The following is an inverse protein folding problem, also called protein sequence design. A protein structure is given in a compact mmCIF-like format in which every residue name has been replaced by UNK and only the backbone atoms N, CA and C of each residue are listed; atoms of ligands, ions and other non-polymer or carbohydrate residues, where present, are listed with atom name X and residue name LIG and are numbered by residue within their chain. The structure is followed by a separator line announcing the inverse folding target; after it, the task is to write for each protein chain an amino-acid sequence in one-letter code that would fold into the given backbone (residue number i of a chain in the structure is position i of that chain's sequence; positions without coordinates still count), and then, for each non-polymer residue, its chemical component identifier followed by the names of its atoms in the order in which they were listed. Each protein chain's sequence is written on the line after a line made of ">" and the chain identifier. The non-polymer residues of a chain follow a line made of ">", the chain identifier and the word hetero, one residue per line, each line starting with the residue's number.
data_IF_389624090949
#
_entry.id   IF_389624090949
#
_cell.length_a   1.000
_cell.length_b   1.000
_cell.length_c   1.000
_cell.angle_alpha   90.00
_cell.angle_beta   90.00
_cell.angle_gamma   90.00
#
_symmetry.space_group_name_H-M   'P 1'
#
loop_
_entity.id
_entity.type
_entity.pdbx_description
1 polymer ?
2 non-polymer ?
3 non-polymer ?
4 non-polymer ?
5 water ?
#
# COMPACT_ATOMS: atom_id res chain seq x y z
N UNK A 9 -16.05 -3.64 11.44
CA UNK A 9 -14.72 -3.14 11.72
C UNK A 9 -14.34 -2.04 10.74
N UNK A 10 -14.05 -0.84 11.26
CA UNK A 10 -13.67 0.31 10.42
C UNK A 10 -12.23 0.26 9.94
N UNK A 11 -11.42 -0.61 10.55
CA UNK A 11 -9.97 -0.62 10.30
C UNK A 11 -9.51 -1.75 9.39
N UNK A 12 -10.34 -2.79 9.23
CA UNK A 12 -9.93 -3.96 8.48
C UNK A 12 -10.76 -4.20 7.22
N UNK A 13 -10.09 -4.27 6.07
CA UNK A 13 -10.76 -4.42 4.79
C UNK A 13 -10.34 -5.71 4.09
N UNK A 14 -11.23 -6.69 4.08
CA UNK A 14 -10.97 -7.93 3.35
C UNK A 14 -11.13 -7.72 1.85
N UNK A 15 -10.62 -8.66 1.05
CA UNK A 15 -10.52 -8.49 -0.39
C UNK A 15 -11.86 -8.27 -1.10
N UNK A 16 -12.95 -8.66 -0.45
CA UNK A 16 -14.28 -8.51 -1.03
C UNK A 16 -14.82 -7.07 -0.93
N UNK A 17 -14.08 -6.21 -0.23
CA UNK A 17 -14.45 -4.80 -0.11
C UNK A 17 -13.98 -4.01 -1.33
N UNK A 18 -12.94 -4.51 -1.99
CA UNK A 18 -12.45 -3.90 -3.23
C UNK A 18 -13.54 -3.86 -4.29
N UNK A 19 -13.78 -2.68 -4.84
CA UNK A 19 -14.71 -2.54 -5.95
C UNK A 19 -13.94 -2.60 -7.26
N UNK A 20 -14.55 -3.20 -8.28
CA UNK A 20 -13.92 -3.28 -9.60
C UNK A 20 -14.08 -1.96 -10.35
N UNK A 21 -12.96 -1.41 -10.81
CA UNK A 21 -12.93 -0.18 -11.60
C UNK A 21 -12.90 -0.52 -13.08
N UNK A 22 -12.20 -1.60 -13.41
CA UNK A 22 -12.13 -2.10 -14.79
C UNK A 22 -11.95 -3.61 -14.77
N UNK A 23 -12.80 -4.31 -15.52
CA UNK A 23 -12.73 -5.76 -15.58
C UNK A 23 -12.75 -6.21 -17.03
N UNK A 24 -11.76 -7.00 -17.41
CA UNK A 24 -11.68 -7.58 -18.75
C UNK A 24 -11.22 -9.02 -18.63
N UNK A 25 -10.85 -9.61 -19.77
CA UNK A 25 -10.38 -10.99 -19.78
C UNK A 25 -8.87 -11.07 -19.55
N UNK A 26 -8.20 -9.96 -19.82
CA UNK A 26 -6.73 -9.90 -19.75
C UNK A 26 -6.22 -9.27 -18.46
N UNK A 27 -7.13 -8.71 -17.67
CA UNK A 27 -6.72 -8.01 -16.46
C UNK A 27 -7.83 -7.36 -15.67
N UNK A 28 -7.47 -6.82 -14.51
CA UNK A 28 -8.45 -6.26 -13.58
C UNK A 28 -7.85 -5.10 -12.81
N UNK A 29 -8.68 -4.08 -12.53
CA UNK A 29 -8.27 -2.98 -11.68
C UNK A 29 -9.27 -2.83 -10.53
N UNK A 30 -8.80 -3.08 -9.31
CA UNK A 30 -9.65 -3.00 -8.13
C UNK A 30 -9.25 -1.81 -7.26
N UNK A 31 -10.21 -1.26 -6.53
CA UNK A 31 -9.94 -0.15 -5.63
C UNK A 31 -10.81 -0.21 -4.39
N UNK A 32 -10.20 -0.01 -3.23
CA UNK A 32 -10.96 0.14 -1.99
C UNK A 32 -11.68 1.47 -2.04
N UNK A 33 -12.85 1.56 -1.39
CA UNK A 33 -13.59 2.83 -1.37
C UNK A 33 -12.82 3.94 -0.65
N UNK A 34 -13.32 5.17 -0.80
CA UNK A 34 -12.82 6.31 -0.04
C UNK A 34 -12.87 6.00 1.47
N UNK A 35 -11.73 6.11 2.14
CA UNK A 35 -11.64 5.86 3.58
C UNK A 35 -12.57 6.77 4.37
N UNK A 36 -12.74 8.00 3.88
CA UNK A 36 -13.57 8.99 4.56
C UNK A 36 -15.05 8.67 4.54
N UNK A 37 -15.47 7.78 3.64
CA UNK A 37 -16.87 7.41 3.51
C UNK A 37 -17.20 6.10 4.24
N UNK A 38 -16.17 5.43 4.73
CA UNK A 38 -16.34 4.19 5.49
C UNK A 38 -16.57 4.48 6.97
N UNK A 39 -15.79 5.40 7.51
CA UNK A 39 -15.89 5.80 8.91
C UNK A 39 -15.32 7.20 9.15
N UNK A 40 -15.78 7.85 10.21
CA UNK A 40 -15.26 9.15 10.61
C UNK A 40 -13.89 8.98 11.27
N UNK A 41 -13.63 7.76 11.73
CA UNK A 41 -12.38 7.43 12.41
C UNK A 41 -11.19 7.39 11.45
N UNK A 42 -11.48 7.48 10.15
CA UNK A 42 -10.45 7.42 9.12
C UNK A 42 -10.40 8.67 8.25
N UNK A 43 -11.06 9.73 8.69
CA UNK A 43 -11.21 10.94 7.86
C UNK A 43 -9.88 11.60 7.54
N UNK A 44 -8.89 11.42 8.41
CA UNK A 44 -7.59 12.05 8.26
C UNK A 44 -6.70 11.44 7.18
N UNK A 45 -7.08 10.28 6.67
CA UNK A 45 -6.37 9.66 5.56
C UNK A 45 -7.30 9.49 4.35
N UNK A 46 -8.36 10.27 4.32
CA UNK A 46 -9.37 10.18 3.27
C UNK A 46 -8.82 10.57 1.89
N UNK A 47 -7.65 11.20 1.87
CA UNK A 47 -7.02 11.65 0.65
C UNK A 47 -6.31 10.49 -0.07
N UNK A 48 -6.10 9.40 0.67
CA UNK A 48 -5.36 8.26 0.14
C UNK A 48 -6.29 7.13 -0.31
N UNK A 49 -5.93 6.48 -1.41
CA UNK A 49 -6.70 5.36 -1.94
C UNK A 49 -5.80 4.15 -2.19
N UNK A 50 -6.36 2.96 -1.99
CA UNK A 50 -5.62 1.71 -2.23
C UNK A 50 -6.17 1.02 -3.47
N UNK A 51 -5.29 0.67 -4.40
CA UNK A 51 -5.70 -0.03 -5.62
C UNK A 51 -4.85 -1.28 -5.87
N UNK A 52 -5.40 -2.22 -6.62
CA UNK A 52 -4.64 -3.38 -7.09
C UNK A 52 -4.77 -3.52 -8.60
N UNK A 53 -3.70 -3.98 -9.24
CA UNK A 53 -3.69 -4.18 -10.69
C UNK A 53 -3.18 -5.57 -11.01
N UNK A 54 -3.94 -6.32 -11.81
CA UNK A 54 -3.46 -7.59 -12.33
C UNK A 54 -3.47 -7.56 -13.85
N UNK A 55 -2.34 -7.91 -14.46
CA UNK A 55 -2.25 -7.98 -15.91
C UNK A 55 -1.72 -9.34 -16.36
N UNK A 56 -2.53 -10.06 -17.13
CA UNK A 56 -2.15 -11.36 -17.70
C UNK A 56 -0.91 -11.22 -18.61
N UNK A 57 -0.25 -12.34 -18.93
CA UNK A 57 0.90 -12.30 -19.83
C UNK A 57 0.55 -11.73 -21.21
N UNK A 58 1.52 -11.10 -21.86
CA UNK A 58 1.33 -10.51 -23.18
C UNK A 58 0.17 -9.52 -23.22
N UNK A 59 0.21 -8.55 -22.31
CA UNK A 59 -0.84 -7.54 -22.22
C UNK A 59 -0.28 -6.12 -22.21
N UNK A 60 -1.18 -5.16 -22.46
CA UNK A 60 -0.85 -3.75 -22.47
C UNK A 60 -2.02 -3.01 -21.83
N UNK A 61 -1.73 -1.98 -21.05
CA UNK A 61 -2.80 -1.16 -20.48
C UNK A 61 -2.96 0.13 -21.30
N UNK A 62 -4.20 0.56 -21.49
CA UNK A 62 -4.49 1.77 -22.25
C UNK A 62 -3.85 3.00 -21.62
N UNK A 63 -3.16 3.80 -22.46
CA UNK A 63 -2.61 5.09 -22.03
C UNK A 63 -3.70 5.96 -21.43
N UNK A 64 -3.48 6.42 -20.20
CA UNK A 64 -4.38 7.35 -19.54
C UNK A 64 -3.64 8.06 -18.42
N UNK A 65 -4.32 9.01 -17.79
CA UNK A 65 -3.78 9.65 -16.60
C UNK A 65 -4.85 9.71 -15.51
N UNK A 66 -4.40 9.86 -14.27
CA UNK A 66 -5.30 10.04 -13.15
C UNK A 66 -5.00 11.37 -12.46
N UNK A 67 -5.99 11.94 -11.80
CA UNK A 67 -5.79 13.17 -11.06
C UNK A 67 -5.29 12.86 -9.64
N UNK A 68 -4.19 12.12 -9.55
CA UNK A 68 -3.65 11.67 -8.27
C UNK A 68 -2.19 11.27 -8.35
N UNK A 69 -1.45 11.50 -7.27
CA UNK A 69 -0.09 10.99 -7.17
C UNK A 69 -0.14 9.49 -6.93
N UNK A 70 0.81 8.76 -7.50
CA UNK A 70 0.73 7.31 -7.57
C UNK A 70 2.01 6.64 -7.14
N UNK A 71 1.97 5.96 -6.01
CA UNK A 71 3.08 5.12 -5.57
C UNK A 71 2.72 3.67 -5.82
N UNK A 72 3.49 2.98 -6.66
CA UNK A 72 3.20 1.59 -6.95
C UNK A 72 4.23 0.63 -6.36
N UNK A 73 3.76 -0.56 -5.99
CA UNK A 73 4.64 -1.64 -5.59
C UNK A 73 4.30 -2.87 -6.44
N UNK A 74 5.32 -3.47 -7.04
CA UNK A 74 5.11 -4.66 -7.87
C UNK A 74 5.21 -5.92 -7.02
N UNK A 75 4.06 -6.57 -6.82
CA UNK A 75 3.98 -7.74 -5.95
C UNK A 75 4.40 -9.01 -6.68
N UNK A 76 4.15 -9.06 -7.99
CA UNK A 76 4.45 -10.23 -8.79
C UNK A 76 4.60 -9.96 -10.28
N UNK A 77 5.57 -10.64 -10.90
CA UNK A 77 5.80 -10.51 -12.33
C UNK A 77 6.86 -9.49 -12.71
N UNK A 78 7.01 -9.27 -14.02
CA UNK A 78 7.89 -8.23 -14.55
C UNK A 78 7.29 -7.62 -15.81
N UNK A 79 7.75 -6.42 -16.16
CA UNK A 79 7.30 -5.73 -17.35
C UNK A 79 7.87 -4.33 -17.33
N UNK A 80 7.18 -3.37 -17.95
CA UNK A 80 7.64 -1.99 -17.87
C UNK A 80 6.50 -0.98 -17.82
N UNK A 81 6.84 0.22 -17.35
CA UNK A 81 5.92 1.33 -17.32
C UNK A 81 6.50 2.45 -18.16
N UNK A 82 5.64 3.25 -18.78
CA UNK A 82 6.07 4.41 -19.53
C UNK A 82 5.11 5.56 -19.25
N UNK A 83 5.64 6.71 -18.87
CA UNK A 83 4.80 7.91 -18.75
C UNK A 83 5.38 9.09 -19.53
N UNK A 84 4.52 10.06 -19.83
CA UNK A 84 4.93 11.20 -20.63
C UNK A 84 5.37 12.36 -19.74
N UNK A 85 6.57 12.88 -20.00
CA UNK A 85 7.13 13.98 -19.23
C UNK A 85 7.77 14.98 -20.17
N UNK A 86 7.06 16.08 -20.43
CA UNK A 86 7.55 17.17 -21.28
C UNK A 86 8.00 16.72 -22.67
N UNK A 87 7.07 16.18 -23.46
CA UNK A 87 7.37 15.73 -24.82
C UNK A 87 8.44 14.63 -24.91
N UNK A 88 8.70 13.98 -23.78
CA UNK A 88 9.62 12.87 -23.72
C UNK A 88 8.94 11.66 -23.09
N UNK A 89 9.28 10.47 -23.55
CA UNK A 89 8.75 9.26 -22.95
C UNK A 89 9.73 8.71 -21.92
N UNK A 90 9.30 8.64 -20.66
CA UNK A 90 10.11 8.04 -19.61
C UNK A 90 9.72 6.57 -19.48
N UNK A 91 10.64 5.68 -19.86
CA UNK A 91 10.36 4.25 -19.86
C UNK A 91 11.24 3.51 -18.85
N UNK A 92 10.61 2.74 -17.97
CA UNK A 92 11.32 2.05 -16.89
C UNK A 92 10.84 0.60 -16.75
N UNK A 93 11.79 -0.33 -16.71
CA UNK A 93 11.47 -1.74 -16.46
C UNK A 93 10.99 -1.93 -15.03
N UNK A 94 9.98 -2.77 -14.85
CA UNK A 94 9.45 -3.07 -13.52
C UNK A 94 9.70 -4.54 -13.17
N UNK A 95 10.04 -4.79 -11.91
CA UNK A 95 10.33 -6.15 -11.46
C UNK A 95 9.71 -6.34 -10.08
N UNK A 96 9.49 -7.59 -9.69
CA UNK A 96 8.94 -7.90 -8.38
C UNK A 96 9.77 -7.23 -7.28
N UNK A 97 9.09 -6.47 -6.43
CA UNK A 97 9.75 -5.76 -5.34
C UNK A 97 10.07 -4.31 -5.66
N UNK A 98 9.78 -3.89 -6.89
CA UNK A 98 10.05 -2.52 -7.30
C UNK A 98 9.04 -1.54 -6.72
N UNK A 99 9.55 -0.39 -6.26
CA UNK A 99 8.73 0.74 -5.87
C UNK A 99 9.00 1.86 -6.85
N UNK A 100 7.94 2.47 -7.37
CA UNK A 100 8.09 3.56 -8.33
C UNK A 100 6.94 4.56 -8.19
N UNK A 101 7.17 5.79 -8.61
CA UNK A 101 6.16 6.81 -8.52
C UNK A 101 5.84 7.44 -9.87
N UNK A 102 4.56 7.67 -10.11
CA UNK A 102 4.14 8.40 -11.29
C UNK A 102 3.50 9.72 -10.87
N UNK A 103 4.03 10.84 -11.36
CA UNK A 103 3.47 12.16 -11.04
C UNK A 103 2.02 12.27 -11.51
N UNK A 104 1.18 12.96 -10.76
CA UNK A 104 -0.23 13.13 -11.11
C UNK A 104 -0.40 13.82 -12.45
N UNK A 105 -1.41 13.37 -13.21
CA UNK A 105 -1.77 14.04 -14.45
C UNK A 105 -0.90 13.69 -15.63
N UNK A 106 0.10 12.84 -15.41
CA UNK A 106 0.99 12.45 -16.50
C UNK A 106 0.47 11.19 -17.19
N UNK A 107 0.25 11.27 -18.50
CA UNK A 107 -0.21 10.13 -19.29
C UNK A 107 0.79 8.98 -19.20
N UNK A 108 0.29 7.80 -18.83
CA UNK A 108 1.14 6.63 -18.66
C UNK A 108 0.50 5.38 -19.26
N UNK A 109 1.32 4.36 -19.47
CA UNK A 109 0.83 3.02 -19.77
C UNK A 109 1.75 1.95 -19.20
N UNK A 110 1.21 0.76 -19.00
CA UNK A 110 1.96 -0.39 -18.50
C UNK A 110 1.97 -1.49 -19.55
N UNK A 111 3.05 -2.25 -19.59
CA UNK A 111 3.16 -3.37 -20.52
C UNK A 111 3.63 -4.62 -19.79
N UNK A 112 2.96 -5.73 -20.02
CA UNK A 112 3.42 -7.03 -19.53
C UNK A 112 3.82 -7.92 -20.69
N UNK A 113 5.12 -7.94 -21.01
CA UNK A 113 5.64 -8.72 -22.12
C UNK A 113 6.20 -10.08 -21.70
N UNK A 114 5.79 -10.54 -20.52
CA UNK A 114 6.19 -11.87 -20.06
C UNK A 114 5.26 -12.92 -20.66
N UNK A 115 5.75 -14.13 -20.86
CA UNK A 115 4.99 -15.15 -21.55
C UNK A 115 4.21 -16.09 -20.63
N UNK A 116 4.50 -16.05 -19.33
CA UNK A 116 3.91 -17.00 -18.39
C UNK A 116 3.44 -16.40 -17.06
N UNK A 117 4.03 -15.28 -16.65
CA UNK A 117 3.70 -14.68 -15.36
C UNK A 117 2.87 -13.40 -15.45
N UNK A 118 1.81 -13.33 -14.64
CA UNK A 118 0.99 -12.13 -14.55
C UNK A 118 1.77 -11.01 -13.89
N UNK A 119 1.43 -9.78 -14.27
CA UNK A 119 2.00 -8.60 -13.62
C UNK A 119 1.01 -8.09 -12.57
N UNK A 120 1.43 -8.08 -11.31
CA UNK A 120 0.57 -7.66 -10.22
C UNK A 120 1.14 -6.48 -9.45
N UNK A 121 0.33 -5.44 -9.31
CA UNK A 121 0.77 -4.19 -8.69
C UNK A 121 -0.17 -3.76 -7.57
N UNK A 122 0.40 -3.39 -6.42
CA UNK A 122 -0.36 -2.81 -5.32
C UNK A 122 0.04 -1.35 -5.19
N UNK A 123 -0.94 -0.46 -5.06
CA UNK A 123 -0.65 0.97 -5.12
C UNK A 123 -1.34 1.81 -4.05
N UNK A 124 -0.65 2.88 -3.66
CA UNK A 124 -1.24 3.93 -2.83
C UNK A 124 -1.40 5.16 -3.70
N UNK A 125 -2.62 5.69 -3.77
CA UNK A 125 -2.86 6.93 -4.50
C UNK A 125 -3.03 8.08 -3.52
N UNK A 126 -2.56 9.26 -3.90
CA UNK A 126 -2.83 10.47 -3.14
C UNK A 126 -3.49 11.49 -4.07
N UNK A 127 -4.78 11.74 -3.85
CA UNK A 127 -5.59 12.53 -4.77
C UNK A 127 -5.13 13.98 -4.88
N UNK A 128 -5.28 14.53 -6.08
CA UNK A 128 -4.96 15.93 -6.35
C UNK A 128 -6.14 16.60 -7.03
N UNK A 129 -7.33 16.04 -6.80
CA UNK A 129 -8.56 16.59 -7.35
C UNK A 129 -9.15 17.65 -6.42
N UNK A 130 -10.26 18.25 -6.84
CA UNK A 130 -10.95 19.24 -6.02
C UNK A 130 -11.86 18.56 -5.00
N UNK A 131 -12.06 17.26 -5.17
CA UNK A 131 -12.77 16.44 -4.20
C UNK A 131 -11.80 15.52 -3.47
N UNK A 132 -11.73 15.66 -2.15
CA UNK A 132 -10.82 14.86 -1.35
C UNK A 132 -11.17 13.38 -1.39
N UNK A 133 -10.19 12.57 -1.80
CA UNK A 133 -10.37 11.12 -1.82
C UNK A 133 -10.87 10.58 -3.15
N UNK A 134 -11.42 11.46 -3.98
CA UNK A 134 -11.91 11.06 -5.29
C UNK A 134 -10.86 11.22 -6.38
N UNK A 135 -10.68 10.17 -7.17
CA UNK A 135 -9.82 10.23 -8.36
C UNK A 135 -10.54 9.61 -9.55
N UNK A 136 -10.22 10.07 -10.75
CA UNK A 136 -10.81 9.54 -11.96
C UNK A 136 -9.75 9.29 -13.03
N UNK A 137 -9.94 8.25 -13.85
CA UNK A 137 -9.01 8.02 -14.96
C UNK A 137 -9.43 8.81 -16.19
N UNK A 138 -8.46 9.38 -16.90
CA UNK A 138 -8.74 10.06 -18.15
C UNK A 138 -8.04 9.32 -19.28
N UNK A 139 -8.79 8.50 -20.01
CA UNK A 139 -8.25 7.73 -21.12
C UNK A 139 -8.03 8.61 -22.35
N UNK A 140 -6.82 8.54 -22.92
CA UNK A 140 -6.46 9.34 -24.09
C UNK A 140 -6.28 8.44 -25.32
N UNK A 141 -6.07 7.15 -25.07
CA UNK A 141 -6.17 6.13 -26.11
C UNK A 141 -7.36 5.25 -25.75
N UNK A 142 -8.03 4.67 -26.75
CA UNK A 142 -9.31 4.05 -26.50
C UNK A 142 -10.23 3.94 -27.71
N UNK A 143 -11.53 3.95 -27.42
CA UNK A 143 -12.56 3.49 -28.33
C UNK A 143 -13.88 3.52 -27.60
N UNK A 144 -14.80 2.63 -27.94
CA UNK A 144 -16.05 2.53 -27.19
C UNK A 144 -15.85 1.97 -25.78
N UNK A 145 -14.89 1.07 -25.62
CA UNK A 145 -14.61 0.49 -24.30
C UNK A 145 -13.13 0.52 -23.90
N UNK A 146 -12.75 1.50 -23.07
CA UNK A 146 -13.64 2.57 -22.58
C UNK A 146 -13.67 3.73 -23.55
N UNK A 147 -14.51 4.72 -23.28
CA UNK A 147 -14.50 5.95 -24.07
C UNK A 147 -13.27 6.78 -23.70
N UNK A 148 -12.84 7.65 -24.62
CA UNK A 148 -11.75 8.58 -24.34
C UNK A 148 -12.31 9.94 -23.99
N UNK A 149 -11.45 10.84 -23.53
CA UNK A 149 -11.85 12.22 -23.26
C UNK A 149 -12.23 12.96 -24.55
N UNK A 150 -11.73 12.46 -25.68
CA UNK A 150 -12.05 13.04 -26.98
C UNK A 150 -13.55 12.96 -27.28
N UNK A 151 -14.22 11.99 -26.68
CA UNK A 151 -15.64 11.76 -26.91
C UNK A 151 -16.53 12.85 -26.32
N UNK A 152 -15.96 13.72 -25.50
CA UNK A 152 -16.71 14.82 -24.89
C UNK A 152 -16.73 16.07 -25.75
N UNK A 153 -15.84 16.14 -26.74
CA UNK A 153 -15.74 17.33 -27.57
C UNK A 153 -16.61 17.21 -28.82
N UNK A 154 -17.14 18.33 -29.29
CA UNK A 154 -18.00 18.35 -30.47
C UNK A 154 -17.21 18.01 -31.73
N UNK A 155 -17.93 17.66 -32.80
CA UNK A 155 -17.28 17.28 -34.04
C UNK A 155 -16.48 18.42 -34.66
N UNK A 156 -17.02 19.64 -34.60
CA UNK A 156 -16.33 20.81 -35.15
C UNK A 156 -15.00 21.08 -34.43
N UNK A 157 -15.03 20.99 -33.10
CA UNK A 157 -13.82 21.17 -32.29
C UNK A 157 -12.76 20.13 -32.63
N UNK A 158 -13.16 18.86 -32.66
CA UNK A 158 -12.27 17.76 -32.98
C UNK A 158 -11.71 17.85 -34.40
N UNK A 159 -12.59 18.15 -35.35
CA UNK A 159 -12.18 18.31 -36.74
C UNK A 159 -11.17 19.44 -36.86
N UNK A 160 -11.40 20.52 -36.12
CA UNK A 160 -10.48 21.66 -36.14
C UNK A 160 -9.19 21.35 -35.40
N UNK A 161 -9.31 20.72 -34.22
CA UNK A 161 -8.15 20.37 -33.42
C UNK A 161 -7.15 19.49 -34.17
N UNK A 162 -7.66 18.45 -34.84
CA UNK A 162 -6.80 17.50 -35.53
C UNK A 162 -6.57 17.84 -37.00
N UNK A 163 -7.38 18.78 -37.53
CA UNK A 163 -7.32 19.17 -38.93
C UNK A 163 -7.56 17.99 -39.88
N UNK A 164 -8.58 17.18 -39.56
CA UNK A 164 -8.98 16.03 -40.37
C UNK A 164 -10.49 15.89 -40.26
N UNK A 165 -11.13 15.28 -41.25
CA UNK A 165 -12.59 15.08 -41.20
C UNK A 165 -12.96 14.07 -40.12
N UNK A 166 -14.14 14.26 -39.52
CA UNK A 166 -14.60 13.46 -38.39
C UNK A 166 -14.68 11.95 -38.68
N UNK A 167 -14.94 11.59 -39.94
CA UNK A 167 -15.05 10.18 -40.32
C UNK A 167 -13.76 9.41 -40.07
N UNK A 168 -12.62 10.04 -40.35
CA UNK A 168 -11.32 9.44 -40.08
C UNK A 168 -11.08 9.36 -38.57
N UNK A 169 -11.65 10.31 -37.84
CA UNK A 169 -11.51 10.36 -36.39
C UNK A 169 -12.38 9.29 -35.71
N UNK A 170 -13.64 9.18 -36.13
CA UNK A 170 -14.53 8.16 -35.59
C UNK A 170 -14.00 6.75 -35.88
N UNK A 171 -13.34 6.61 -37.02
CA UNK A 171 -12.70 5.34 -37.37
C UNK A 171 -11.50 5.04 -36.48
N UNK A 172 -10.96 6.09 -35.85
CA UNK A 172 -9.80 5.96 -34.97
C UNK A 172 -10.21 5.85 -33.49
N UNK A 173 -11.23 6.62 -33.11
CA UNK A 173 -11.70 6.62 -31.72
C UNK A 173 -12.95 5.76 -31.52
N UNK A 174 -12.99 4.60 -32.18
CA UNK A 174 -14.12 3.70 -32.05
C UNK A 174 -13.78 2.25 -32.36
N UNK A 175 -12.51 1.97 -32.61
CA UNK A 175 -12.09 0.63 -32.99
C UNK A 175 -11.54 -0.21 -31.83
N UNK A 176 -11.60 0.33 -30.61
CA UNK A 176 -11.13 -0.39 -29.44
C UNK A 176 -12.25 -0.69 -28.44
N UNK A 177 -12.49 -1.98 -28.20
CA UNK A 177 -13.53 -2.42 -27.28
C UNK A 177 -13.00 -3.49 -26.33
N UNK A 178 -11.72 -3.82 -26.48
CA UNK A 178 -11.09 -4.89 -25.69
C UNK A 178 -10.76 -4.47 -24.25
N UNK A 179 -11.18 -3.28 -23.86
CA UNK A 179 -11.06 -2.84 -22.48
C UNK A 179 -9.76 -2.15 -22.12
N UNK A 180 -9.65 -1.76 -20.86
CA UNK A 180 -8.48 -1.05 -20.33
C UNK A 180 -7.22 -1.90 -20.40
N UNK A 181 -7.36 -3.19 -20.08
CA UNK A 181 -6.25 -4.13 -20.18
C UNK A 181 -6.59 -5.18 -21.24
N UNK A 182 -5.68 -5.40 -22.19
CA UNK A 182 -5.95 -6.27 -23.32
C UNK A 182 -4.70 -7.02 -23.81
N UNK A 183 -4.92 -8.14 -24.50
CA UNK A 183 -3.83 -8.92 -25.07
C UNK A 183 -3.23 -8.23 -26.29
N UNK A 184 -1.91 -8.32 -26.45
CA UNK A 184 -1.22 -7.75 -27.60
C UNK A 184 -1.46 -8.59 -28.85
N UNK A 206 15.94 8.46 -19.58
CA UNK A 206 16.22 9.88 -19.45
C UNK A 206 17.02 10.15 -18.18
N UNK A 207 16.67 11.23 -17.49
CA UNK A 207 17.28 11.57 -16.21
C UNK A 207 16.21 11.57 -15.12
N UNK A 208 15.02 11.12 -15.50
CA UNK A 208 13.90 10.99 -14.57
C UNK A 208 14.12 9.79 -13.64
N UNK A 209 13.44 9.77 -12.48
CA UNK A 209 13.63 8.73 -11.46
C UNK A 209 13.61 7.28 -11.97
N UNK A 210 14.24 6.39 -11.21
CA UNK A 210 14.25 4.97 -11.52
C UNK A 210 13.50 4.22 -10.43
N UNK A 211 12.88 3.09 -10.79
CA UNK A 211 12.29 2.23 -9.76
C UNK A 211 13.34 1.79 -8.74
N UNK A 212 12.91 1.61 -7.49
CA UNK A 212 13.78 1.22 -6.40
C UNK A 212 13.27 -0.12 -5.91
N UNK A 213 14.12 -1.15 -5.95
CA UNK A 213 13.67 -2.47 -5.48
C UNK A 213 13.73 -2.59 -3.97
N UNK A 214 12.56 -2.66 -3.35
CA UNK A 214 12.41 -2.73 -1.90
C UNK A 214 12.60 -4.14 -1.38
N UNK A 215 11.87 -5.08 -1.99
CA UNK A 215 11.88 -6.49 -1.57
C UNK A 215 13.25 -7.12 -1.78
N UNK A 216 14.18 -6.36 -2.35
CA UNK A 216 15.54 -6.84 -2.52
C UNK A 216 16.27 -6.81 -1.18
N UNK A 217 16.61 -5.60 -0.76
CA UNK A 217 17.67 -5.34 0.22
C UNK A 217 17.72 -6.15 1.53
N UNK A 218 16.58 -6.26 2.21
CA UNK A 218 16.46 -6.84 3.56
C UNK A 218 17.55 -6.49 4.62
N UNK A 219 18.02 -5.24 4.67
CA UNK A 219 18.99 -4.91 5.71
C UNK A 219 18.38 -4.61 7.09
N UNK A 220 17.19 -4.02 7.06
CA UNK A 220 16.72 -3.15 8.15
C UNK A 220 16.55 -3.80 9.52
N UNK A 221 15.93 -4.97 9.55
CA UNK A 221 15.89 -5.78 10.76
C UNK A 221 15.71 -7.24 10.39
N UNK A 222 16.44 -8.10 11.08
CA UNK A 222 16.27 -9.54 10.92
C UNK A 222 16.68 -10.26 12.20
N UNK A 223 15.79 -11.13 12.66
CA UNK A 223 16.15 -12.11 13.67
C UNK A 223 15.67 -13.49 13.26
N UNK A 224 15.58 -14.40 14.23
CA UNK A 224 15.23 -15.79 13.94
C UNK A 224 13.76 -15.97 13.54
N UNK A 225 12.95 -14.92 13.72
CA UNK A 225 11.50 -15.00 13.57
C UNK A 225 10.94 -14.20 12.40
N UNK A 226 11.75 -13.32 11.82
CA UNK A 226 11.32 -12.54 10.69
C UNK A 226 12.27 -11.43 10.28
N UNK A 227 11.82 -10.61 9.34
CA UNK A 227 12.61 -9.49 8.84
C UNK A 227 11.71 -8.44 8.21
N UNK A 228 12.20 -7.22 8.11
CA UNK A 228 11.50 -6.18 7.34
C UNK A 228 12.46 -5.17 6.72
N UNK A 229 11.96 -4.46 5.71
CA UNK A 229 12.77 -3.53 4.95
C UNK A 229 11.96 -2.28 4.67
N UNK A 230 12.60 -1.13 4.72
CA UNK A 230 11.90 0.14 4.56
C UNK A 230 12.61 1.04 3.57
N UNK A 231 11.83 1.79 2.80
CA UNK A 231 12.34 2.85 1.94
C UNK A 231 11.56 4.11 2.25
N UNK A 232 12.26 5.20 2.52
CA UNK A 232 11.60 6.42 2.92
C UNK A 232 12.02 7.63 2.10
N UNK A 233 11.60 8.83 2.55
CA UNK A 233 11.90 10.11 1.90
C UNK A 233 13.39 10.35 1.66
N UNK A 234 14.25 9.80 2.51
CA UNK A 234 15.70 10.02 2.39
C UNK A 234 16.36 9.06 1.41
N UNK A 235 15.56 8.16 0.83
CA UNK A 235 16.07 7.16 -0.10
C UNK A 235 15.60 7.43 -1.52
N UNK A 236 14.53 8.21 -1.63
CA UNK A 236 13.88 8.45 -2.91
C UNK A 236 13.13 9.78 -2.93
N UNK A 237 13.40 10.61 -3.96
CA UNK A 237 12.81 11.95 -4.10
C UNK A 237 11.28 11.94 -4.17
N UNK A 238 10.69 10.92 -4.81
CA UNK A 238 9.25 10.85 -4.93
C UNK A 238 8.58 10.59 -3.58
N UNK A 239 9.06 9.59 -2.84
CA UNK A 239 8.53 9.29 -1.52
C UNK A 239 8.62 10.50 -0.60
N UNK A 240 9.65 11.30 -0.80
CA UNK A 240 9.86 12.52 -0.02
C UNK A 240 8.78 13.56 -0.29
N UNK A 241 8.33 13.63 -1.54
CA UNK A 241 7.35 14.65 -1.94
C UNK A 241 5.94 14.34 -1.42
N UNK A 242 5.72 13.10 -1.01
CA UNK A 242 4.43 12.70 -0.46
C UNK A 242 4.52 12.29 1.01
N UNK A 243 5.75 12.35 1.55
CA UNK A 243 6.01 12.02 2.95
C UNK A 243 5.56 10.59 3.30
N UNK A 244 5.92 9.63 2.46
CA UNK A 244 5.55 8.23 2.67
C UNK A 244 6.79 7.33 2.80
N UNK A 245 6.73 6.40 3.75
CA UNK A 245 7.70 5.32 3.84
C UNK A 245 7.01 4.03 3.40
N UNK A 246 7.67 3.25 2.55
CA UNK A 246 7.13 1.95 2.13
C UNK A 246 7.90 0.84 2.83
N UNK A 247 7.16 -0.14 3.36
CA UNK A 247 7.80 -1.25 4.04
C UNK A 247 7.37 -2.61 3.51
N UNK A 248 8.26 -3.58 3.61
CA UNK A 248 7.95 -4.96 3.29
C UNK A 248 8.49 -5.85 4.39
N UNK A 249 7.60 -6.66 4.99
CA UNK A 249 7.99 -7.53 6.07
C UNK A 249 7.61 -8.98 5.84
N UNK A 250 8.38 -9.88 6.45
CA UNK A 250 8.08 -11.31 6.43
C UNK A 250 8.08 -11.86 7.84
N UNK A 251 6.98 -12.52 8.23
CA UNK A 251 6.93 -13.20 9.52
C UNK A 251 6.97 -14.71 9.30
N UNK A 252 7.91 -15.38 9.96
CA UNK A 252 8.01 -16.84 9.88
C UNK A 252 6.76 -17.46 10.51
N UNK A 253 6.44 -18.71 10.12
CA UNK A 253 5.26 -19.38 10.69
C UNK A 253 5.31 -19.43 12.21
N UNK A 254 4.21 -19.09 12.87
CA UNK A 254 4.13 -19.19 14.32
C UNK A 254 4.83 -18.07 15.06
N UNK A 255 4.99 -16.93 14.40
CA UNK A 255 5.63 -15.78 15.02
C UNK A 255 4.67 -14.59 15.09
N UNK A 256 5.07 -13.58 15.87
CA UNK A 256 4.27 -12.39 16.07
C UNK A 256 5.17 -11.15 16.14
N UNK A 257 4.66 -10.01 15.68
CA UNK A 257 5.34 -8.74 15.92
C UNK A 257 5.15 -8.38 17.38
N UNK A 258 6.19 -7.85 18.02
CA UNK A 258 6.06 -7.36 19.38
C UNK A 258 5.06 -6.22 19.36
N UNK A 259 4.09 -6.24 20.29
CA UNK A 259 3.09 -5.16 20.38
C UNK A 259 3.78 -3.81 20.41
N UNK A 260 3.38 -2.92 19.51
CA UNK A 260 4.07 -1.66 19.30
C UNK A 260 3.19 -0.66 18.57
N UNK A 261 3.63 0.60 18.55
CA UNK A 261 2.85 1.66 17.90
C UNK A 261 3.76 2.67 17.20
N UNK A 262 3.22 3.30 16.16
CA UNK A 262 3.90 4.44 15.54
C UNK A 262 3.62 5.70 16.35
N UNK A 263 4.62 6.58 16.42
CA UNK A 263 4.46 7.81 17.18
C UNK A 263 3.53 8.81 16.53
N UNK A 264 3.59 8.90 15.19
CA UNK A 264 2.81 9.90 14.45
C UNK A 264 2.33 9.44 13.07
N UNK A 265 2.95 8.41 12.53
CA UNK A 265 2.55 7.88 11.23
C UNK A 265 1.31 7.00 11.30
N UNK A 266 0.48 7.07 10.26
CA UNK A 266 -0.64 6.15 10.10
C UNK A 266 -0.25 5.11 9.06
N UNK A 267 -0.45 3.83 9.36
CA UNK A 267 -0.04 2.76 8.45
C UNK A 267 -1.21 2.17 7.69
N UNK A 268 -0.99 1.89 6.40
CA UNK A 268 -1.93 1.11 5.61
C UNK A 268 -1.21 -0.15 5.16
N UNK A 269 -1.64 -1.30 5.67
CA UNK A 269 -0.95 -2.56 5.42
C UNK A 269 -1.75 -3.47 4.49
N UNK A 270 -1.04 -4.17 3.60
CA UNK A 270 -1.66 -5.09 2.65
C UNK A 270 -1.00 -6.47 2.74
N UNK A 271 -1.78 -7.50 3.05
CA UNK A 271 -1.26 -8.86 3.16
C UNK A 271 -0.92 -9.44 1.78
N UNK A 272 0.35 -9.78 1.58
CA UNK A 272 0.84 -10.30 0.32
C UNK A 272 0.62 -11.80 0.21
N UNK A 273 1.12 -12.53 1.20
CA UNK A 273 1.05 -13.99 1.22
C UNK A 273 0.75 -14.48 2.62
N UNK A 274 0.20 -15.69 2.72
CA UNK A 274 -0.01 -16.32 3.99
C UNK A 274 -1.27 -15.91 4.72
N UNK A 275 -1.33 -16.26 6.00
CA UNK A 275 -2.51 -16.04 6.82
C UNK A 275 -2.15 -15.84 8.28
N UNK A 276 -3.04 -15.20 9.02
CA UNK A 276 -2.82 -14.94 10.43
C UNK A 276 -3.92 -14.05 10.98
N UNK A 277 -3.62 -13.35 12.07
CA UNK A 277 -4.60 -12.48 12.70
C UNK A 277 -3.93 -11.24 13.27
N UNK A 278 -4.73 -10.28 13.71
CA UNK A 278 -4.21 -9.09 14.37
C UNK A 278 -5.01 -8.79 15.63
N UNK A 279 -4.35 -8.14 16.59
CA UNK A 279 -5.02 -7.58 17.74
C UNK A 279 -4.59 -6.13 17.84
N UNK A 280 -5.55 -5.22 17.88
CA UNK A 280 -5.23 -3.81 18.00
C UNK A 280 -6.03 -3.18 19.13
N UNK A 281 -5.39 -2.27 19.85
CA UNK A 281 -6.06 -1.55 20.94
C UNK A 281 -6.52 -0.19 20.45
N UNK A 282 -7.81 0.08 20.60
CA UNK A 282 -8.39 1.33 20.14
C UNK A 282 -9.29 1.95 21.21
N UNK A 283 -8.91 3.12 21.72
CA UNK A 283 -9.68 3.83 22.76
C UNK A 283 -10.89 4.57 22.20
N UNK A 284 -11.04 4.57 20.88
CA UNK A 284 -12.17 5.25 20.26
C UNK A 284 -13.42 4.37 20.17
N UNK A 285 -13.21 3.07 20.05
CA UNK A 285 -14.32 2.11 19.90
C UNK A 285 -14.86 1.64 21.25
N UNK A 300 -16.59 7.97 30.26
CA UNK A 300 -16.01 8.42 31.53
C UNK A 300 -14.60 7.88 31.70
N UNK A 301 -14.49 6.64 32.17
CA UNK A 301 -13.19 6.04 32.43
C UNK A 301 -12.48 5.66 31.14
N UNK A 302 -11.15 5.61 31.20
CA UNK A 302 -10.34 5.22 30.06
C UNK A 302 -10.58 3.74 29.73
N UNK A 303 -10.89 3.45 28.47
CA UNK A 303 -11.14 2.08 28.03
C UNK A 303 -10.60 1.80 26.64
N UNK A 304 -9.83 0.72 26.51
CA UNK A 304 -9.30 0.31 25.22
C UNK A 304 -10.04 -0.89 24.67
N UNK A 305 -10.69 -0.70 23.52
CA UNK A 305 -11.43 -1.77 22.88
C UNK A 305 -10.47 -2.67 22.12
N UNK A 306 -10.87 -3.93 21.95
CA UNK A 306 -10.05 -4.90 21.25
C UNK A 306 -10.47 -4.99 19.79
N UNK A 307 -9.59 -4.56 18.88
CA UNK A 307 -9.84 -4.74 17.45
C UNK A 307 -9.17 -6.04 16.99
N UNK A 308 -9.96 -7.08 16.78
CA UNK A 308 -9.47 -8.35 16.26
C UNK A 308 -9.94 -8.59 14.83
N UNK A 309 -9.07 -9.18 14.01
CA UNK A 309 -9.42 -9.53 12.64
C UNK A 309 -8.55 -10.66 12.11
N UNK A 310 -9.06 -11.36 11.10
CA UNK A 310 -8.32 -12.42 10.44
C UNK A 310 -7.51 -11.83 9.29
N UNK A 311 -6.32 -12.36 9.05
CA UNK A 311 -5.50 -11.90 7.93
C UNK A 311 -5.40 -12.98 6.85
N UNK A 312 -5.78 -12.64 5.63
CA UNK A 312 -5.56 -13.52 4.49
C UNK A 312 -5.07 -12.67 3.33
N UNK A 313 -4.74 -13.32 2.22
CA UNK A 313 -4.20 -12.63 1.06
C UNK A 313 -5.16 -11.54 0.55
N UNK A 314 -4.67 -10.32 0.43
CA UNK A 314 -5.49 -9.22 -0.04
C UNK A 314 -6.22 -8.45 1.05
N UNK A 315 -6.03 -8.89 2.29
CA UNK A 315 -6.59 -8.15 3.43
C UNK A 315 -5.83 -6.83 3.62
N UNK A 316 -6.56 -5.73 3.74
CA UNK A 316 -5.99 -4.43 4.06
C UNK A 316 -6.44 -4.02 5.47
N UNK A 317 -5.49 -3.56 6.28
CA UNK A 317 -5.84 -3.02 7.59
C UNK A 317 -5.15 -1.69 7.85
N UNK A 318 -5.81 -0.84 8.62
CA UNK A 318 -5.31 0.50 8.89
C UNK A 318 -4.97 0.66 10.36
N UNK A 319 -3.75 1.08 10.65
CA UNK A 319 -3.33 1.34 12.02
C UNK A 319 -3.14 2.84 12.23
N UNK A 320 -4.13 3.49 12.87
CA UNK A 320 -4.03 4.93 13.16
C UNK A 320 -2.86 5.19 14.09
N UNK A 321 -2.30 6.40 14.04
CA UNK A 321 -1.17 6.78 14.88
C UNK A 321 -1.45 6.53 16.36
N UNK A 322 -0.48 5.94 17.05
CA UNK A 322 -0.61 5.73 18.48
C UNK A 322 -1.29 4.42 18.88
N UNK A 323 -1.94 3.77 17.92
CA UNK A 323 -2.65 2.53 18.20
C UNK A 323 -1.69 1.35 18.22
N UNK A 324 -1.56 0.69 19.39
CA UNK A 324 -0.67 -0.46 19.47
C UNK A 324 -1.30 -1.68 18.79
N UNK A 325 -0.48 -2.44 18.07
CA UNK A 325 -0.97 -3.57 17.31
C UNK A 325 0.04 -4.71 17.35
N UNK A 326 -0.46 -5.95 17.25
CA UNK A 326 0.40 -7.10 17.06
C UNK A 326 -0.11 -7.95 15.90
N UNK A 327 0.80 -8.37 15.02
CA UNK A 327 0.43 -9.25 13.92
C UNK A 327 0.95 -10.66 14.19
N UNK A 328 0.04 -11.61 14.27
CA UNK A 328 0.39 -13.00 14.52
C UNK A 328 0.26 -13.84 13.25
N UNK A 329 1.33 -14.57 12.90
CA UNK A 329 1.33 -15.42 11.72
C UNK A 329 0.82 -16.82 12.04
N UNK A 330 0.04 -17.40 11.13
CA UNK A 330 -0.44 -18.78 11.27
C UNK A 330 0.74 -19.75 11.31
N UNK A 331 0.46 -21.01 11.67
CA UNK A 331 1.51 -22.04 11.67
C UNK A 331 1.59 -22.73 10.32
N UNK A 332 0.65 -22.42 9.43
CA UNK A 332 0.61 -23.00 8.10
C UNK A 332 1.76 -22.52 7.23
N UNK A 333 1.95 -21.22 7.19
CA UNK A 333 2.98 -20.61 6.37
C UNK A 333 3.43 -19.25 6.85
N UNK A 334 4.38 -18.65 6.13
CA UNK A 334 4.89 -17.34 6.48
C UNK A 334 3.86 -16.26 6.18
N UNK A 335 4.03 -15.10 6.79
CA UNK A 335 3.15 -13.96 6.54
C UNK A 335 3.94 -12.87 5.85
N UNK A 336 3.54 -12.50 4.65
CA UNK A 336 4.20 -11.42 3.92
C UNK A 336 3.32 -10.20 3.89
N UNK A 337 3.86 -9.06 4.33
CA UNK A 337 3.08 -7.84 4.45
C UNK A 337 3.79 -6.63 3.83
N UNK A 338 3.06 -5.92 2.98
CA UNK A 338 3.51 -4.65 2.44
C UNK A 338 2.77 -3.55 3.19
N UNK A 339 3.43 -2.43 3.46
CA UNK A 339 2.74 -1.33 4.13
C UNK A 339 3.25 0.05 3.73
N UNK A 340 2.36 1.03 3.86
CA UNK A 340 2.70 2.42 3.61
C UNK A 340 2.53 3.20 4.90
N UNK A 341 3.54 3.99 5.27
CA UNK A 341 3.43 4.90 6.42
C UNK A 341 3.12 6.32 5.94
N UNK A 342 1.94 6.80 6.32
CA UNK A 342 1.52 8.17 5.99
C UNK A 342 2.07 9.09 7.09
N UNK A 343 2.46 10.31 6.71
CA UNK A 343 3.09 11.26 7.64
C UNK A 343 4.30 10.64 8.33
N UNK A 344 5.27 10.18 7.53
CA UNK A 344 6.36 9.37 8.05
C UNK A 344 7.52 10.16 8.66
N UNK A 345 7.63 11.44 8.32
CA UNK A 345 8.74 12.27 8.79
C UNK A 345 8.74 12.44 10.31
N UNK A 346 9.84 12.04 10.94
CA UNK A 346 9.97 12.16 12.39
C UNK A 346 9.35 11.00 13.14
N UNK A 347 8.71 10.10 12.41
CA UNK A 347 8.05 8.95 13.04
C UNK A 347 9.03 7.90 13.53
N UNK A 348 8.77 7.37 14.72
CA UNK A 348 9.48 6.20 15.17
C UNK A 348 8.49 5.21 15.75
N UNK A 349 8.98 4.03 16.12
CA UNK A 349 8.11 3.02 16.69
C UNK A 349 8.55 2.73 18.11
N UNK A 350 7.59 2.64 19.03
CA UNK A 350 7.88 2.28 20.42
C UNK A 350 7.29 0.91 20.70
N UNK A 351 8.04 0.07 21.39
CA UNK A 351 7.62 -1.31 21.64
C UNK A 351 7.14 -1.50 23.06
N UNK A 352 6.04 -2.25 23.21
CA UNK A 352 5.39 -2.46 24.51
C UNK A 352 5.91 -3.71 25.20
N UNK A 353 6.43 -4.64 24.39
CA UNK A 353 7.04 -5.86 24.91
C UNK A 353 8.29 -6.19 24.12
N UNK A 354 9.12 -7.08 24.65
CA UNK A 354 10.37 -7.43 24.00
C UNK A 354 11.59 -6.77 24.61
N UNK A 355 12.76 -7.21 24.19
CA UNK A 355 14.05 -6.79 24.77
C UNK A 355 14.28 -5.27 24.79
N UNK A 356 13.57 -4.53 23.95
CA UNK A 356 13.74 -3.09 23.87
C UNK A 356 12.52 -2.25 24.27
N UNK A 357 11.63 -2.81 25.08
CA UNK A 357 10.39 -2.14 25.45
C UNK A 357 10.58 -0.82 26.19
N UNK A 358 9.55 0.03 26.16
CA UNK A 358 9.60 1.35 26.80
C UNK A 358 9.66 1.29 28.32
N UNK A 359 9.09 0.23 28.89
CA UNK A 359 9.00 0.08 30.34
C UNK A 359 10.38 0.00 31.01
N UNK A 360 11.35 -0.57 30.31
CA UNK A 360 12.71 -0.68 30.81
C UNK A 360 13.44 0.66 30.78
N UNK A 361 12.94 1.58 29.96
CA UNK A 361 13.55 2.89 29.80
C UNK A 361 13.08 3.88 30.88
N UNK A 362 11.90 3.62 31.44
CA UNK A 362 11.41 4.40 32.57
C UNK A 362 12.35 4.23 33.76
N UNK A 363 12.42 5.23 34.63
CA UNK A 363 13.20 5.10 35.85
C UNK A 363 12.63 3.97 36.70
N UNK A 364 13.51 3.25 37.38
CA UNK A 364 13.14 2.08 38.17
C UNK A 364 12.06 2.39 39.20
N UNK A 365 12.22 3.50 39.91
CA UNK A 365 11.29 3.93 40.94
C UNK A 365 9.88 4.19 40.40
N UNK A 366 9.82 4.94 39.29
CA UNK A 366 8.56 5.26 38.64
C UNK A 366 7.86 3.98 38.19
N UNK A 367 8.62 3.08 37.57
CA UNK A 367 8.11 1.78 37.17
C UNK A 367 7.58 1.03 38.39
N UNK A 368 8.31 1.14 39.51
CA UNK A 368 7.93 0.49 40.75
C UNK A 368 6.63 1.08 41.29
N UNK A 369 6.57 2.41 41.34
CA UNK A 369 5.41 3.12 41.85
C UNK A 369 4.16 2.91 40.99
N UNK A 370 4.35 2.99 39.67
CA UNK A 370 3.25 2.96 38.72
C UNK A 370 2.50 1.64 38.69
N UNK A 371 3.22 0.54 38.88
CA UNK A 371 2.59 -0.76 38.99
C UNK A 371 2.37 -1.13 40.45
N UNK A 372 3.11 -0.47 41.33
CA UNK A 372 2.90 -0.60 42.78
C UNK A 372 2.92 -2.02 43.31
N UNK A 373 4.10 -2.63 43.39
CA UNK A 373 4.19 -4.02 43.79
C UNK A 373 5.00 -4.18 45.08
N UNK A 374 4.50 -5.01 46.01
CA UNK A 374 5.13 -5.37 47.28
C UNK A 374 6.31 -6.32 47.10
N UNK A 375 6.34 -6.98 45.95
CA UNK A 375 7.20 -8.15 45.73
C UNK A 375 8.62 -7.74 45.38
N UNK A 376 8.88 -6.44 45.40
CA UNK A 376 10.17 -5.93 44.98
C UNK A 376 10.28 -5.94 43.47
N UNK A 377 11.41 -6.42 42.95
CA UNK A 377 11.67 -6.36 41.52
C UNK A 377 11.14 -7.56 40.75
N UNK A 378 9.89 -7.93 40.99
CA UNK A 378 9.23 -8.96 40.20
C UNK A 378 9.03 -8.45 38.77
N UNK A 379 8.86 -7.14 38.66
CA UNK A 379 8.70 -6.49 37.36
C UNK A 379 9.97 -6.66 36.50
N UNK A 380 11.13 -6.58 37.12
CA UNK A 380 12.41 -6.72 36.43
C UNK A 380 12.61 -8.13 35.89
N UNK A 381 12.12 -9.12 36.63
CA UNK A 381 12.17 -10.50 36.19
C UNK A 381 11.30 -10.73 34.96
N UNK A 382 10.08 -10.20 35.02
CA UNK A 382 9.12 -10.33 33.93
C UNK A 382 9.57 -9.60 32.67
N UNK A 383 10.14 -8.40 32.84
CA UNK A 383 10.58 -7.58 31.72
C UNK A 383 11.75 -8.17 30.94
N UNK A 384 12.49 -9.08 31.57
CA UNK A 384 13.66 -9.69 30.95
C UNK A 384 13.43 -11.14 30.52
N UNK A 385 12.19 -11.62 30.64
CA UNK A 385 11.85 -12.97 30.21
C UNK A 385 11.92 -13.13 28.68
N UNK A 386 11.53 -12.09 27.96
CA UNK A 386 11.58 -12.10 26.50
C UNK A 386 12.98 -11.73 25.99
N UNK A 387 13.61 -12.65 25.27
CA UNK A 387 14.98 -12.48 24.79
C UNK A 387 15.07 -11.90 23.37
N UNK A 388 13.96 -11.92 22.65
CA UNK A 388 13.91 -11.35 21.30
C UNK A 388 13.29 -9.96 21.35
N UNK A 389 13.38 -9.24 20.23
CA UNK A 389 12.75 -7.92 20.12
C UNK A 389 12.12 -7.75 18.74
N UNK A 390 11.20 -6.79 18.64
CA UNK A 390 10.52 -6.46 17.37
C UNK A 390 9.66 -7.60 16.83
N UNK A 391 10.27 -8.76 16.59
CA UNK A 391 9.56 -9.95 16.12
C UNK A 391 9.81 -11.13 17.05
N UNK A 392 8.74 -11.72 17.57
CA UNK A 392 8.85 -12.72 18.62
C UNK A 392 8.19 -14.05 18.25
N UNK A 393 8.49 -15.09 19.03
CA UNK A 393 7.77 -16.35 18.93
C UNK A 393 6.31 -16.15 19.31
N UNK A 394 5.41 -16.76 18.55
CA UNK A 394 3.98 -16.57 18.78
C UNK A 394 3.42 -17.42 19.90
N UNK A 395 2.10 -17.35 20.11
CA UNK A 395 1.38 -18.08 21.15
C UNK A 395 1.48 -19.58 20.98
N UNK A 396 1.40 -20.06 19.75
CA UNK A 396 1.39 -21.48 19.46
C UNK A 396 2.79 -22.08 19.35
N UNK A 397 3.82 -21.29 19.69
CA UNK A 397 5.20 -21.76 19.67
C UNK A 397 6.05 -21.09 20.76
N UNK A 398 5.47 -20.95 21.95
CA UNK A 398 6.17 -20.35 23.08
C UNK A 398 7.26 -21.28 23.59
X LIG B 1 -8.76 4.37 17.98
X LIG C 1 2.77 -2.19 10.85
X LIG C 1 4.19 -1.78 10.55
X LIG C 1 2.07 -2.53 9.57
X LIG C 1 2.80 -3.41 11.75
X LIG C 1 2.06 -1.07 11.56
X LIG D 1 -4.44 2.93 -11.84
X LIG D 1 -4.35 2.97 -10.43
X LIG D 1 -5.69 3.64 -12.31
X LIG D 1 -5.72 3.65 -13.72
X LIG D 1 -6.92 2.92 -11.77
X LIG D 1 -8.05 3.27 -12.53
#
# INVERSE_FOLDING_TARGET
>A
GREEEREENPYVFHSDRFRIRASSEAGEIRALPNFGEVSELLEGISRYRVTCIEMKPNTVMLPHYIDAKWILYVTGGRGYIAYVQQNELVKRKLEEGDVFGVPSGHTFYLVNNDDHNSLRIASLLRTESTMRGEYEPFYVAGGRNPETVYSAFSDDVLEAAFNTDVQKLEHIFGAHRRGVIFYANEEQIREMMRRGGFSAESTSASEQPKPFNLRNQKPDFENDNGRFTRAGPKDNPFLDSVDVTVGFGVLNPGTMTAPSHNTKATSIAIVMEGEGRIEMACPHLGQEHGWSSPRERGHQDINYERVRARLRTGTVYVVPAGHPITEIASTNGRLEILWFDINTSGNEREFLAGKNNVLQTLEKEVRHLSFNIPRGEEIEEVLQAQKDQVILRGPQRQRRDEPRSSS
>B hetero
1 CU CU
>C hetero
1 PO4 P O1 O2 O3 O4
>D hetero
1 GOL C1 O1 C2 O2 C3 O3
#
